data_IF_325557979796
#
_entry.id   IF_325557979796
#
_cell.length_a   1.000
_cell.length_b   1.000
_cell.length_c   1.000
_cell.angle_alpha   90.00
_cell.angle_beta   90.00
_cell.angle_gamma   90.00
#
_symmetry.space_group_name_H-M   'P 1'
#
loop_
_entity.id
_entity.type
_entity.pdbx_description
1 polymer ?
#
# COMPACT_ATOMS: atom_id res chain seq x y z
N UNK A 1 -3.09 -2.06 -4.78
CA UNK A 1 -4.40 -0.83 -5.37
C UNK A 1 -3.45 0.04 -6.08
N UNK A 2 -4.02 0.73 -7.39
CA UNK A 2 -3.54 0.96 -8.11
C UNK A 2 -4.14 2.79 -8.02
N UNK A 3 -3.86 3.85 -8.50
CA UNK A 3 -4.39 5.04 -8.04
C UNK A 3 -3.59 5.74 -9.29
N UNK A 4 -5.14 6.43 -10.20
CA UNK A 4 -4.71 7.21 -11.17
C UNK A 4 -4.98 8.61 -10.65
N UNK A 5 -4.24 9.16 -10.65
CA UNK A 5 -4.20 10.65 -10.23
C UNK A 5 -4.52 12.08 -11.51
N UNK A 6 -5.45 12.73 -11.03
CA UNK A 6 -5.87 13.80 -12.13
C UNK A 6 -5.34 14.98 -10.60
N UNK A 7 -4.43 15.75 -10.72
CA UNK A 7 -4.13 16.94 -10.28
C UNK A 7 -4.08 18.15 -11.15
N UNK A 8 -4.49 19.19 -10.38
CA UNK A 8 -4.92 21.14 -11.20
C UNK A 8 -3.51 21.46 -10.51
N UNK A 9 -2.97 21.56 -9.68
CA UNK A 9 -2.05 21.69 -8.95
C UNK A 9 -0.98 21.37 -9.18
N UNK A 10 -0.09 21.12 -9.22
CA UNK A 10 1.12 19.96 -8.91
C UNK A 10 1.39 20.11 -7.81
N UNK A 11 1.27 19.53 -6.76
CA UNK A 11 1.67 19.18 -5.01
C UNK A 11 2.45 18.03 -5.21
N UNK A 12 4.10 18.38 -5.28
CA UNK A 12 4.73 16.79 -4.59
C UNK A 12 4.24 16.54 -3.06
N UNK A 13 3.41 16.09 -2.92
CA UNK A 13 2.82 15.28 -1.84
C UNK A 13 4.05 14.48 -1.49
N UNK A 14 4.89 14.62 -0.49
CA UNK A 14 5.91 13.63 0.43
C UNK A 14 5.36 12.83 0.72
N UNK A 15 4.11 11.87 0.85
CA UNK A 15 3.26 11.27 1.29
C UNK A 15 3.24 9.67 0.62
N UNK A 16 3.01 8.59 1.78
CA UNK A 16 2.69 7.50 1.15
C UNK A 16 1.62 7.05 0.49
N UNK A 17 0.82 7.82 -0.03
CA UNK A 17 -0.47 7.44 -0.47
C UNK A 17 -0.98 6.48 -1.47
N UNK A 18 -0.09 5.92 -2.24
CA UNK A 18 0.19 4.73 -2.92
C UNK A 18 0.35 3.48 -1.67
N UNK A 19 1.15 3.73 -0.36
CA UNK A 19 1.48 2.47 0.11
C UNK A 19 -0.01 2.38 1.06
N UNK A 20 -0.81 3.71 1.55
CA UNK A 20 -1.76 3.94 1.80
C UNK A 20 -3.06 2.78 1.66
N UNK A 21 -3.15 3.41 -0.14
CA UNK A 21 -4.34 2.52 -0.75
C UNK A 21 -3.84 1.19 -0.88
N UNK A 22 -2.40 0.57 -0.79
CA UNK A 22 -2.24 -0.63 -0.49
C UNK A 22 -2.63 -1.34 0.97
N UNK A 23 -2.10 -0.34 1.49
CA UNK A 23 -2.61 -0.81 3.20
C UNK A 23 -3.74 -0.86 3.58
N UNK A 24 -4.98 -0.23 2.92
CA UNK A 24 -6.35 -0.44 3.01
C UNK A 24 -6.77 -1.60 2.55
N UNK A 25 -6.40 -1.96 1.07
CA UNK A 25 -6.56 -3.11 0.32
C UNK A 25 -6.46 -3.87 0.89
N UNK A 26 -5.08 -4.28 1.94
CA UNK A 26 -4.69 -5.46 2.03
C UNK A 26 -5.50 -5.23 3.74
N UNK A 27 -5.35 -4.67 4.53
CA UNK A 27 -6.72 -4.64 5.97
C UNK A 27 -8.14 -5.63 5.04
N UNK A 28 -8.22 -5.02 4.34
CA UNK A 28 -9.93 -5.45 3.99
C UNK A 28 -9.58 -6.60 3.32
N UNK A 29 -8.89 -6.81 2.92
CA UNK A 29 -8.12 -8.62 2.66
C UNK A 29 -8.99 -9.14 1.40
N UNK A 30 -8.77 -7.96 0.47
CA UNK A 30 -8.92 -7.83 -0.95
C UNK A 30 -7.91 -8.05 -1.90
N UNK A 31 -7.88 -9.66 -2.47
CA UNK A 31 -6.73 -10.14 -2.91
C UNK A 31 -7.02 -9.09 -4.42
N UNK A 32 -8.23 -9.04 -5.28
CA UNK A 32 -8.52 -8.53 -6.74
C UNK A 32 -7.45 -7.48 -6.82
N UNK A 33 -7.19 -7.02 -7.73
CA UNK A 33 -6.20 -5.57 -8.00
C UNK A 33 -7.46 -4.58 -8.00
N UNK A 34 -7.42 -3.95 -7.55
CA UNK A 34 -8.08 -2.68 -7.39
C UNK A 34 -7.52 -1.28 -7.79
N UNK A 35 -8.31 -0.70 -8.33
CA UNK A 35 -8.10 0.76 -9.24
C UNK A 35 -8.82 2.07 -8.56
N UNK A 36 -8.28 3.16 -8.16
CA UNK A 36 -9.28 4.20 -7.87
C UNK A 36 -8.77 5.48 -7.99
N UNK A 37 -9.61 5.98 -9.18
CA UNK A 37 -9.50 7.83 -9.62
C UNK A 37 -9.25 8.12 -8.18
N UNK A 38 -7.88 9.57 -8.14
CA UNK A 38 -8.56 10.60 -7.49
C UNK A 38 -7.76 12.02 -8.19
N UNK A 39 -9.10 13.02 -7.78
CA UNK A 39 -8.54 13.90 -7.93
C UNK A 39 -8.33 14.94 -7.06
N UNK A 40 -7.22 15.68 -6.98
CA UNK A 40 -6.83 16.77 -5.85
C UNK A 40 -7.06 18.22 -6.75
N UNK A 41 -8.07 18.43 -5.66
CA UNK A 41 -8.28 20.24 -5.87
C UNK A 41 -8.33 21.20 -4.82
N UNK A 42 -8.90 22.47 -5.22
CA UNK A 42 -9.20 23.28 -4.01
C UNK A 42 -10.52 22.79 -3.66
N UNK A 43 -10.91 24.19 -3.05
CA UNK A 43 -12.02 24.47 -2.17
C UNK A 43 -13.27 24.82 -3.15
N UNK A 44 -13.20 25.52 -4.28
CA UNK A 44 -14.24 26.19 -5.17
C UNK A 44 -14.83 25.06 -5.91
N UNK A 45 -14.01 24.34 -6.37
CA UNK A 45 -13.95 23.55 -7.23
C UNK A 45 -14.74 22.03 -6.51
N UNK A 46 -13.99 21.35 -5.29
CA UNK A 46 -14.86 20.69 -4.32
C UNK A 46 -16.38 21.13 -3.70
N UNK A 47 -16.45 22.30 -3.40
CA UNK A 47 -17.92 23.28 -3.52
C UNK A 47 -18.80 22.44 -4.32
N UNK A 48 -18.48 23.05 -6.28
CA UNK A 48 -19.05 22.79 -6.99
C UNK A 48 -19.79 21.60 -7.62
N UNK A 49 -18.49 20.22 -7.06
CA UNK A 49 -18.74 19.44 -7.18
C UNK A 49 -19.66 18.53 -6.63
N UNK A 50 -19.44 19.41 -5.36
CA UNK A 50 -20.61 18.44 -3.79
C UNK A 50 -21.86 19.07 -4.18
N UNK A 51 -22.00 19.93 -4.48
CA UNK A 51 -23.23 20.88 -4.75
C UNK A 51 -24.32 20.36 -6.52
N UNK A 52 -22.84 19.79 -7.38
CA UNK A 52 -24.03 19.49 -8.61
C UNK A 52 -24.03 17.54 -8.15
N UNK A 53 -23.48 16.31 -7.57
CA UNK A 53 -23.05 15.41 -7.52
C UNK A 53 -24.03 14.97 -5.98
N UNK A 54 -24.17 16.16 -5.21
CA UNK A 54 -25.03 15.51 -3.77
C UNK A 54 -26.14 16.76 -3.70
N UNK A 55 -25.65 17.81 -4.03
CA UNK A 55 -27.07 18.80 -3.79
C UNK A 55 -26.61 19.54 -2.53
N UNK A 56 -25.77 19.55 -2.07
CA UNK A 56 -25.08 20.23 -0.63
C UNK A 56 -23.90 21.47 -1.23
N UNK A 57 -24.54 22.66 -0.61
CA UNK A 57 -24.05 23.90 -1.29
C UNK A 57 -22.73 24.17 -0.20
N UNK A 58 -21.77 23.66 0.06
CA UNK A 58 -20.88 23.76 0.86
C UNK A 58 -19.47 23.20 0.35
N UNK A 59 -18.19 23.54 0.48
CA UNK A 59 -16.75 22.56 0.39
C UNK A 59 -17.32 22.01 1.11
N UNK A 60 -16.09 20.80 1.58
CA UNK A 60 -15.79 19.59 2.50
C UNK A 60 -14.18 19.09 2.00
N UNK A 61 -14.01 18.51 2.76
CA UNK A 61 -12.31 17.92 2.59
C UNK A 61 -12.16 16.51 2.05
N UNK A 62 -13.47 16.08 1.81
CA UNK A 62 -13.05 14.40 0.64
C UNK A 62 -14.75 14.54 0.17
N UNK A 63 -14.91 13.62 -0.96
CA UNK A 63 -16.22 13.33 -1.34
C UNK A 63 -15.69 11.58 -2.06
N UNK A 64 -16.50 10.67 -1.96
CA UNK A 64 -16.23 9.66 -2.50
C UNK A 64 -17.41 9.34 -3.03
N UNK A 65 -16.94 8.62 -4.38
CA UNK A 65 -18.12 7.93 -5.41
C UNK A 65 -18.07 6.73 -5.91
N UNK A 66 -18.62 5.72 -4.97
CA UNK A 66 -18.49 4.18 -5.44
C UNK A 66 -19.03 3.57 -6.64
N UNK A 67 -18.23 3.34 -7.39
CA UNK A 67 -18.67 2.57 -8.19
C UNK A 67 -19.64 1.05 -8.34
N UNK A 68 -19.19 0.77 -7.42
CA UNK A 68 -19.29 -0.60 -6.82
C UNK A 68 -20.42 -0.16 -5.53
N UNK A 69 -22.21 -0.77 -6.07
CA UNK A 69 -22.89 -0.81 -5.26
C UNK A 69 -22.94 -2.10 -4.44
N UNK A 70 -22.53 -1.53 -3.08
CA UNK A 70 -22.39 -2.97 -1.95
C UNK A 70 -24.12 -3.15 -1.86
N UNK A 71 -24.69 -4.26 -0.73
CA UNK A 71 -25.51 -4.00 -0.04
C UNK A 71 -25.49 -3.68 1.26
N UNK A 72 -26.28 -3.13 1.87
CA UNK A 72 -26.21 -2.62 3.31
C UNK A 72 -25.32 -3.71 4.31
N UNK A 73 -24.53 -3.14 4.91
CA UNK A 73 -23.60 -4.01 5.80
C UNK A 73 -22.91 -5.24 5.06
N UNK A 74 -22.61 -5.20 3.47
CA UNK A 74 -21.81 -5.77 2.87
C UNK A 74 -20.87 -4.89 2.52
N UNK A 75 -19.31 -5.49 2.47
CA UNK A 75 -17.96 -4.69 1.95
C UNK A 75 -17.08 -5.45 1.03
N UNK A 76 -16.36 -4.75 0.49
CA UNK A 76 -15.50 -5.40 -0.55
C UNK A 76 -14.76 -6.85 -0.51
N UNK A 77 -14.94 -6.63 0.48
CA UNK A 77 -14.35 -8.35 1.14
C UNK A 77 -15.43 -9.54 0.99
N UNK A 78 -16.21 -9.43 1.33
CA UNK A 78 -17.43 -10.00 0.94
C UNK A 78 -18.35 -10.36 -0.23
N UNK A 79 -17.98 -9.50 -1.18
CA UNK A 79 -18.38 -8.78 -2.98
C UNK A 79 -17.92 -9.06 -3.60
N UNK A 80 -16.86 -10.03 -3.99
CA UNK A 80 -15.78 -10.15 -4.75
C UNK A 80 -16.50 -10.26 -6.40
N UNK A 81 -17.67 -10.60 -6.21
CA UNK A 81 -18.50 -10.67 -7.64
C UNK A 81 -18.52 -9.77 -7.74
N UNK A 82 -19.07 -8.36 -6.97
CA UNK A 82 -19.16 -7.04 -7.28
C UNK A 82 -18.25 -6.42 -7.73
N UNK A 83 -17.24 -6.30 -6.87
CA UNK A 83 -15.85 -6.12 -7.60
C UNK A 83 -15.18 -6.65 -9.32
N UNK A 84 -15.80 -7.75 -9.24
CA UNK A 84 -15.39 -8.20 -10.55
C UNK A 84 -15.86 -7.37 -12.03
N UNK A 85 -16.99 -6.82 -11.58
CA UNK A 85 -18.26 -6.27 -12.30
C UNK A 85 -17.56 -4.75 -12.98
N UNK A 86 -17.06 -4.41 -11.97
CA UNK A 86 -16.23 -3.38 -11.91
C UNK A 86 -14.83 -3.07 -12.99
N UNK A 87 -14.64 -4.30 -13.60
CA UNK A 87 -12.98 -5.05 -13.85
C UNK A 87 -12.75 -3.90 -15.09
N UNK A 88 -11.91 -3.05 -15.27
CA UNK A 88 -11.49 -2.50 -16.46
C UNK A 88 -10.00 -3.11 -17.01
N UNK A 89 -9.86 -3.41 -18.02
CA UNK A 89 -9.46 -4.00 -18.68
C UNK A 89 -7.70 -3.43 -19.25
N UNK A 90 -8.03 -1.91 -19.30
CA UNK A 90 -7.03 -1.27 -19.38
C UNK A 90 -6.21 -0.82 -18.75
N UNK A 91 -6.80 -1.05 -17.18
CA UNK A 91 -6.25 -1.07 -15.86
C UNK A 91 -5.41 -2.17 -15.45
N UNK A 92 -6.07 -3.15 -15.80
CA UNK A 92 -6.01 -4.82 -15.14
C UNK A 92 -6.41 -4.99 -13.84
N UNK A 93 -7.48 -4.04 -13.77
CA UNK A 93 -8.09 -4.04 -12.31
C UNK A 93 -9.45 -3.45 -11.47
N UNK A 94 -10.14 -4.28 -11.00
CA UNK A 94 -11.24 -3.58 -10.53
C UNK A 94 -11.27 -2.20 -10.31
N UNK A 95 -12.16 -1.45 -10.63
CA UNK A 95 -12.25 0.44 -10.17
C UNK A 95 -13.30 0.07 -9.45
N UNK A 96 -13.03 0.92 -7.98
CA UNK A 96 -13.51 0.90 -6.64
C UNK A 96 -14.38 2.87 -6.96
N UNK A 97 -13.76 3.44 -7.60
CA UNK A 97 -14.72 4.86 -7.63
C UNK A 97 -13.75 5.86 -7.60
N UNK A 98 -14.34 6.77 -7.69
CA UNK A 98 -13.40 8.77 -7.55
C UNK A 98 -13.46 8.85 -6.11
N UNK A 99 -12.56 9.70 -5.46
CA UNK A 99 -11.99 10.42 -4.49
C UNK A 99 -11.70 11.49 -5.04
N UNK A 100 -12.27 12.90 -4.72
CA UNK A 100 -12.27 13.83 -4.62
C UNK A 100 -11.63 14.32 -2.95
N UNK A 101 -10.47 15.44 -3.15
CA UNK A 101 -9.81 15.52 -1.85
C UNK A 101 -9.42 17.15 -2.25
N UNK A 102 -9.61 18.20 -1.47
CA UNK A 102 -9.31 19.23 -1.13
C UNK A 102 -7.98 19.37 -0.51
N UNK A 103 -6.64 19.76 -1.12
CA UNK A 103 -5.66 19.98 -0.82
C UNK A 103 -5.34 21.72 0.44
N UNK A 104 -6.10 22.47 0.03
CA UNK A 104 -6.56 23.55 1.01
C UNK A 104 -7.23 23.15 2.25
N UNK A 105 -8.22 22.65 1.91
CA UNK A 105 -8.65 22.08 3.36
C UNK A 105 -7.81 20.72 4.04
N UNK A 106 -6.96 19.61 3.28
CA UNK A 106 -6.22 19.19 4.15
C UNK A 106 -5.23 20.29 4.93
N UNK A 107 -4.50 21.02 4.46
CA UNK A 107 -3.62 21.89 5.25
C UNK A 107 -4.52 22.64 6.42
N UNK A 108 -5.36 22.94 6.26
CA UNK A 108 -6.15 23.61 7.25
C UNK A 108 -6.53 22.73 8.30
N UNK A 109 -6.75 21.70 8.05
CA UNK A 109 -7.31 20.54 9.16
C UNK A 109 -5.68 19.91 9.79
N UNK A 110 -4.94 19.95 9.30
CA UNK A 110 -3.31 20.09 9.51
C UNK A 110 -3.46 20.34 10.38
N UNK A 111 -3.24 21.94 10.09
CA UNK A 111 -3.24 22.76 11.51
C UNK A 111 -3.75 22.83 12.34
N UNK A 112 -5.37 23.20 12.36
CA UNK A 112 -6.28 22.88 13.42
C UNK A 112 -6.03 21.54 14.30
N UNK A 113 -5.66 20.21 13.85
CA UNK A 113 -5.72 19.00 14.22
C UNK A 113 -4.40 19.16 15.18
N UNK A 114 -3.01 19.47 14.37
CA UNK A 114 -1.93 19.75 14.90
C UNK A 114 -1.06 18.51 14.26
N UNK A 115 -0.92 18.13 13.44
CA UNK A 115 -0.47 17.38 12.64
C UNK A 115 0.23 17.58 11.66
N UNK A 116 0.68 17.29 10.91
CA UNK A 116 1.04 17.17 9.02
C UNK A 116 0.43 16.73 8.21
N UNK A 117 0.74 17.94 6.95
CA UNK A 117 -0.38 17.53 5.93
C UNK A 117 -0.02 16.42 5.00
N UNK A 118 1.40 15.59 5.26
CA UNK A 118 1.52 14.24 4.87
C UNK A 118 0.69 13.28 5.55
N UNK A 119 0.24 13.23 7.24
CA UNK A 119 -0.65 12.30 7.74
C UNK A 119 -2.11 12.63 7.43
N UNK A 120 -2.68 14.10 7.53
CA UNK A 120 -3.71 14.45 7.30
C UNK A 120 -4.41 14.24 5.60
N UNK A 121 -3.01 14.06 4.76
CA UNK A 121 -3.75 13.37 3.22
C UNK A 121 -4.33 11.63 3.60
N UNK A 122 -2.82 11.50 3.92
CA UNK A 122 -3.02 9.80 3.90
C UNK A 122 -4.44 9.66 4.60
N UNK A 123 -4.71 10.10 5.74
CA UNK A 123 -5.94 9.78 6.84
C UNK A 123 -7.21 10.21 5.85
N UNK A 124 -7.12 11.17 4.88
CA UNK A 124 -8.55 11.62 3.75
C UNK A 124 -8.56 10.36 2.81
N UNK A 125 -7.45 10.08 2.69
CA UNK A 125 -7.22 9.13 1.34
C UNK A 125 -7.85 7.74 2.18
N UNK A 126 -7.35 7.48 2.97
CA UNK A 126 -7.86 6.17 3.70
C UNK A 126 -9.24 6.09 4.27
N UNK A 127 -9.88 6.95 4.80
CA UNK A 127 -11.34 7.29 4.90
C UNK A 127 -12.31 7.39 3.73
N UNK A 128 -11.60 7.77 2.50
CA UNK A 128 -12.78 7.73 1.44
C UNK A 128 -12.18 6.45 0.74
N UNK A 129 -11.20 5.87 0.51
CA UNK A 129 -11.10 4.45 0.63
C UNK A 129 -11.94 3.42 1.35
N UNK A 130 -12.29 3.12 3.05
CA UNK A 130 -12.90 2.75 2.98
C UNK A 130 -14.71 2.80 2.77
N UNK A 131 -14.69 4.04 2.90
CA UNK A 131 -16.16 4.30 2.07
C UNK A 131 -16.44 3.36 0.72
N UNK A 132 -15.29 3.53 0.37
CA UNK A 132 -15.27 3.10 -1.79
C UNK A 132 -15.38 1.75 -1.62
N UNK A 133 -14.85 1.03 -0.54
CA UNK A 133 -15.07 -0.52 -0.10
C UNK A 133 -16.46 -0.77 0.42
N UNK A 134 -17.40 -0.11 1.22
CA UNK A 134 -18.86 0.08 1.70
C UNK A 134 -19.14 -0.43 2.64
N UNK A 135 -17.99 0.80 3.55
CA UNK A 135 -18.12 0.86 5.50
C UNK A 135 -19.11 2.37 5.50
N UNK A 136 -19.51 2.26 5.91
CA UNK A 136 -20.17 3.41 6.74
C UNK A 136 -19.81 4.03 7.83
N UNK A 137 -19.76 5.47 8.63
CA UNK A 137 -20.39 6.01 9.61
C UNK A 137 -21.44 6.86 10.42
N UNK A 138 -22.63 6.00 9.96
CA UNK A 138 -24.05 7.08 10.21
C UNK A 138 -23.53 6.50 11.68
N UNK A 139 -23.83 5.14 11.96
CA UNK A 139 -23.96 4.08 13.71
C UNK A 139 -22.55 4.34 14.20
N UNK A 140 -23.30 4.36 15.43
CA UNK A 140 -21.91 4.41 16.26
C UNK A 140 -20.88 3.08 16.27
N UNK A 141 -21.60 1.91 16.08
CA UNK A 141 -20.99 0.66 15.79
C UNK A 141 -19.78 0.61 14.18
N UNK A 142 -20.81 1.14 13.28
CA UNK A 142 -19.77 1.30 11.91
C UNK A 142 -18.98 2.37 12.01
N UNK A 143 -18.92 3.02 12.38
CA UNK A 143 -17.59 4.45 13.07
C UNK A 143 -16.70 3.71 13.10
N UNK A 144 -17.07 3.07 14.82
CA UNK A 144 -15.83 2.37 15.23
C UNK A 144 -15.32 1.11 14.04
N UNK A 145 -15.83 0.35 13.75
CA UNK A 145 -15.21 -0.48 12.45
C UNK A 145 -14.67 0.13 11.36
N UNK A 146 -14.85 1.09 10.96
CA UNK A 146 -14.38 2.15 9.92
C UNK A 146 -13.26 2.74 10.58
N UNK A 147 -13.12 2.81 11.95
CA UNK A 147 -11.67 4.00 12.47
C UNK A 147 -10.99 2.86 12.57
N UNK A 148 -11.15 1.37 13.22
CA UNK A 148 -10.09 0.28 13.60
C UNK A 148 -9.67 -0.04 12.09
N UNK A 149 -9.96 0.28 10.99
CA UNK A 149 -9.38 -0.13 9.52
C UNK A 149 -8.61 1.15 9.25
N UNK A 150 -8.89 1.87 9.14
CA UNK A 150 -8.16 3.48 8.92
C UNK A 150 -6.86 2.99 9.92
N UNK A 151 -7.37 3.36 11.12
CA UNK A 151 -5.85 3.06 12.39
C UNK A 151 -5.13 1.89 12.02
N UNK A 152 -5.42 0.70 10.98
CA UNK A 152 -5.02 -0.45 10.85
C UNK A 152 -4.35 -0.21 9.57
N UNK A 153 -4.69 0.78 8.58
CA UNK A 153 -4.24 0.79 7.16
C UNK A 153 -2.90 1.69 7.00
N UNK A 154 -3.48 3.38 8.08
CA UNK A 154 -2.44 4.00 8.32
C UNK A 154 -1.16 3.52 9.16
N UNK A 155 -1.48 3.11 10.45
CA UNK A 155 -0.47 2.07 10.86
C UNK A 155 0.64 1.56 10.14
N UNK A 156 -0.02 0.43 9.36
CA UNK A 156 0.99 -0.67 8.20
C UNK A 156 1.91 0.25 7.28
N UNK A 157 1.45 1.80 7.06
CA UNK A 157 1.48 2.80 6.03
C UNK A 157 2.67 3.60 6.98
N UNK A 158 2.89 3.28 8.45
CA UNK A 158 3.99 3.97 8.79
C UNK A 158 3.37 5.58 8.82
N UNK A 159 2.18 6.06 9.07
CA UNK A 159 1.59 7.11 9.22
C UNK A 159 0.74 7.56 10.67
N UNK A 160 1.14 6.94 11.86
CA UNK A 160 0.86 7.45 13.06
C UNK A 160 0.41 8.88 13.86
N UNK A 161 -0.05 9.01 14.63
CA UNK A 161 0.08 10.16 15.35
C UNK A 161 1.23 10.35 16.16
N UNK A 162 1.65 9.61 16.91
CA UNK A 162 3.06 9.29 17.91
C UNK A 162 3.63 8.01 17.59
N UNK A 163 4.65 7.91 17.52
CA UNK A 163 5.77 6.85 17.05
C UNK A 163 5.57 5.73 17.31
N UNK A 164 4.09 5.16 17.14
CA UNK A 164 3.94 3.63 17.73
C UNK A 164 3.07 3.26 16.53
N UNK A 165 3.71 2.71 15.12
CA UNK A 165 3.26 1.82 14.34
C UNK A 165 2.85 0.89 14.51
N UNK A 166 1.67 0.14 14.84
CA UNK A 166 1.15 -1.17 14.66
C UNK A 166 1.95 -1.98 13.37
N UNK A 167 2.80 -2.68 13.79
CA UNK A 167 3.65 -3.55 12.75
C UNK A 167 2.59 -4.20 12.56
N UNK A 168 2.80 -4.45 10.59
CA UNK A 168 1.73 -5.63 9.93
C UNK A 168 1.85 -7.05 10.75
N UNK A 169 0.93 -8.00 11.09
CA UNK A 169 0.81 -8.98 11.16
C UNK A 169 2.23 -10.21 9.62
N UNK A 170 2.31 -11.04 10.22
CA UNK A 170 2.95 -11.85 8.85
C UNK A 170 2.22 -12.03 8.01
N UNK A 171 0.93 -12.16 8.07
CA UNK A 171 -0.12 -12.48 7.19
C UNK A 171 -0.24 -11.08 6.65
N UNK A 172 -0.78 -9.58 6.82
CA UNK A 172 -0.79 -8.35 6.15
C UNK A 172 0.50 -8.31 5.16
N UNK A 173 1.67 -8.35 6.01
CA UNK A 173 2.82 -8.51 5.09
C UNK A 173 3.21 -9.72 3.94
N UNK A 174 2.35 -10.38 4.51
CA UNK A 174 2.48 -11.50 3.23
C UNK A 174 1.30 -11.01 1.78
N UNK A 175 0.25 -10.36 2.33
CA UNK A 175 -0.61 -9.84 1.60
C UNK A 175 -0.08 -8.75 0.54
N UNK A 176 0.60 -7.39 1.56
CA UNK A 176 1.39 -6.59 1.53
C UNK A 176 2.52 -7.02 0.00
N UNK A 177 3.07 -7.80 -0.01
CA UNK A 177 4.23 -8.75 -1.02
C UNK A 177 3.33 -9.04 -2.16
N UNK A 178 2.41 -9.60 -2.29
CA UNK A 178 1.37 -10.15 -3.09
C UNK A 178 1.16 -8.71 -4.24
N UNK A 179 0.37 -8.05 -3.68
CA UNK A 179 -0.42 -6.69 -3.56
C UNK A 179 0.64 -5.80 -4.49
N UNK A 180 2.38 -5.85 -3.97
CA UNK A 180 3.37 -5.59 -4.60
C UNK A 180 3.83 -6.19 -6.10
N UNK A 181 3.61 -7.39 -6.17
CA UNK A 181 3.98 -8.63 -7.02
C UNK A 181 2.97 -7.85 -8.52
N UNK A 182 1.62 -7.40 -7.93
CA UNK A 182 1.03 -7.20 -9.28
C UNK A 182 1.54 -6.11 -10.47
N UNK A 183 2.64 -5.01 -9.66
CA UNK A 183 3.18 -3.92 -10.16
C UNK A 183 4.65 -4.49 -10.76
N UNK A 184 4.78 -5.87 -11.07
CA UNK A 184 5.87 -6.58 -11.62
C UNK A 184 5.92 -5.74 -12.97
N UNK A 185 7.44 -5.48 -13.62
CA UNK A 185 7.45 -5.90 -15.48
C UNK A 185 8.24 -7.31 -15.26
N UNK A 186 8.03 -8.22 -15.33
CA UNK A 186 8.05 -9.62 -15.74
C UNK A 186 8.36 -10.29 -17.31
N UNK A 187 7.93 -8.89 -18.34
CA UNK A 187 7.98 -9.84 -19.68
C UNK A 187 8.73 -10.93 -20.26
N UNK A 188 9.42 -11.14 -19.54
CA UNK A 188 10.88 -11.91 -20.26
C UNK A 188 10.31 -13.54 -19.32
N UNK A 189 10.46 -13.05 -18.26
CA UNK A 189 10.59 -14.45 -17.31
C UNK A 189 9.02 -15.34 -17.26
N UNK A 190 7.74 -14.04 -17.15
CA UNK A 190 6.61 -14.14 -16.75
C UNK A 190 6.31 -14.39 -15.35
N UNK A 191 7.56 -14.41 -14.01
CA UNK A 191 7.78 -14.90 -13.07
C UNK A 191 7.52 -13.72 -11.91
N UNK A 192 6.45 -13.15 -11.82
CA UNK A 192 6.24 -11.98 -10.94
C UNK A 192 6.41 -12.16 -9.79
N UNK A 193 7.45 -11.48 -8.44
CA UNK A 193 7.80 -11.64 -7.67
C UNK A 193 7.41 -10.09 -7.02
N UNK A 194 6.88 -10.22 -5.98
CA UNK A 194 6.90 -8.74 -4.85
C UNK A 194 7.44 -9.19 -3.59
N UNK A 195 7.81 -7.93 -2.91
CA UNK A 195 8.10 -7.99 -1.60
C UNK A 195 7.31 -6.73 -1.26
N UNK A 196 7.59 -7.00 0.45
CA UNK A 196 7.17 -6.10 1.32
C UNK A 196 7.99 -6.13 2.72
N UNK A 197 8.87 -5.33 2.98
CA UNK A 197 10.15 -5.72 3.86
C UNK A 197 9.85 -3.89 5.06
N UNK A 198 9.56 -5.03 6.19
CA UNK A 198 9.40 -4.08 7.60
C UNK A 198 10.46 -3.54 8.40
N UNK A 199 10.40 -2.52 8.42
CA UNK A 199 11.23 -1.71 8.93
C UNK A 199 11.29 -1.68 10.88
N UNK A 200 12.05 -1.53 11.56
CA UNK A 200 12.48 -1.24 13.00
C UNK A 200 11.23 -0.42 13.48
N UNK A 201 11.09 0.55 12.59
CA UNK A 201 9.93 1.77 13.00
C UNK A 201 8.60 1.05 12.74
N UNK A 202 8.90 0.35 11.95
CA UNK A 202 7.09 -0.65 11.72
C UNK A 202 6.36 0.17 10.37
N UNK A 203 7.52 1.11 9.54
CA UNK A 203 6.93 1.27 8.45
C UNK A 203 7.40 -0.20 7.47
N UNK A 204 6.34 0.23 6.60
CA UNK A 204 6.48 -0.90 5.20
C UNK A 204 7.21 -0.47 3.82
N UNK A 205 7.56 -1.12 3.35
CA UNK A 205 8.25 -0.95 2.21
C UNK A 205 8.26 -1.91 0.93
N UNK A 206 7.71 -1.48 0.00
CA UNK A 206 6.87 -2.84 -1.02
C UNK A 206 7.80 -2.69 -2.02
N UNK A 207 8.54 -3.89 -3.16
CA UNK A 207 8.52 -3.88 -3.55
C UNK A 207 8.87 -4.84 -4.82
N UNK A 208 8.71 -5.03 -6.10
CA UNK A 208 8.67 -5.91 -7.36
C UNK A 208 9.76 -6.23 -8.18
N UNK A 209 9.78 -7.27 -8.91
CA UNK A 209 11.04 -7.37 -10.08
C UNK A 209 11.28 -7.06 -11.21
N UNK A 210 11.82 -5.81 -11.78
CA UNK A 210 12.08 -5.08 -12.64
C UNK A 210 13.46 -5.81 -13.89
N UNK A 211 12.15 -6.04 -14.68
CA UNK A 211 13.19 -7.02 -15.52
C UNK A 211 13.83 -6.08 -16.80
N UNK A 212 14.68 -6.44 -17.49
CA UNK A 212 15.10 -5.41 -18.40
C UNK A 212 15.73 -6.76 -19.51
N UNK A 213 15.97 -6.14 -21.18
CA UNK A 213 16.34 -6.73 -22.40
C UNK A 213 17.48 -7.40 -22.17
N UNK A 214 18.54 -6.69 -21.35
CA UNK A 214 19.50 -6.98 -20.96
C UNK A 214 19.58 -7.93 -19.55
N UNK A 215 19.36 -8.80 -19.35
CA UNK A 215 18.84 -9.88 -18.56
C UNK A 215 20.14 -9.14 -17.37
N UNK A 216 21.59 -9.27 -16.99
CA UNK A 216 22.14 -8.54 -16.36
C UNK A 216 21.88 -7.12 -15.19
N UNK A 217 21.02 -6.39 -16.06
CA UNK A 217 20.24 -5.33 -15.50
C UNK A 217 18.93 -5.35 -14.62
N UNK A 218 18.25 -6.97 -14.60
CA UNK A 218 17.43 -6.99 -14.23
C UNK A 218 17.29 -6.94 -12.54
N UNK A 219 16.53 -6.07 -11.55
CA UNK A 219 16.42 -6.41 -10.48
C UNK A 219 15.19 -6.55 -9.65
N UNK A 220 15.51 -7.46 -8.37
CA UNK A 220 14.30 -8.57 -7.80
C UNK A 220 13.88 -7.50 -6.70
N UNK A 221 12.70 -7.98 -6.75
CA UNK A 221 11.59 -7.24 -5.73
C UNK A 221 11.98 -7.05 -4.09
N UNK A 222 13.17 -7.92 -3.89
CA UNK A 222 13.65 -7.66 -2.30
C UNK A 222 14.30 -6.34 -2.17
N UNK A 223 15.50 -6.23 -3.45
CA UNK A 223 16.55 -5.17 -3.49
C UNK A 223 15.72 -4.54 -3.72
N UNK A 224 14.63 -3.97 -4.86
CA UNK A 224 13.74 -3.06 -4.98
C UNK A 224 12.97 -2.36 -3.94
N UNK A 225 12.72 -2.94 -2.88
CA UNK A 225 12.29 -2.67 -1.66
C UNK A 225 13.05 -2.27 -0.51
N UNK A 226 14.54 -3.09 -0.74
CA UNK A 226 15.47 -2.51 0.35
C UNK A 226 15.64 -0.97 -0.26
N UNK A 227 16.26 -1.16 -1.78
CA UNK A 227 16.74 0.56 -2.37
C UNK A 227 15.76 1.12 -2.02
N UNK A 228 14.62 1.21 -1.93
CA UNK A 228 13.67 2.36 -1.90
C UNK A 228 13.69 3.00 -0.15
N UNK A 229 13.57 1.99 0.56
CA UNK A 229 13.74 2.26 2.48
C UNK A 229 14.81 2.84 2.53
N UNK A 230 16.32 2.37 2.35
CA UNK A 230 17.64 3.12 2.22
C UNK A 230 17.31 4.50 1.43
N UNK A 231 16.98 4.44 0.32
CA UNK A 231 16.65 6.13 -0.61
C UNK A 231 15.70 7.26 0.24
N UNK A 232 15.21 6.63 0.95
CA UNK A 232 14.03 7.37 1.79
C UNK A 232 14.67 7.11 3.60
N UNK A 233 15.86 7.04 3.77
CA UNK A 233 16.57 7.01 4.68
C UNK A 233 16.24 5.90 6.34
N UNK A 234 15.66 4.93 5.60
CA UNK A 234 15.75 3.89 6.29
C UNK A 234 16.27 2.42 6.70
N UNK A 235 17.18 2.13 7.51
CA UNK A 235 18.45 1.41 7.32
C UNK A 235 18.26 0.21 8.25
N UNK A 236 17.69 -0.08 8.71
CA UNK A 236 17.55 -0.97 10.29
C UNK A 236 15.46 -1.40 9.86
N UNK A 237 15.74 -3.21 9.27
CA UNK A 237 15.07 -3.92 9.30
C UNK A 237 14.51 -5.06 10.13
N UNK A 238 13.06 -5.55 10.25
CA UNK A 238 13.19 -6.76 11.00
C UNK A 238 12.85 -8.10 10.53
N UNK A 239 11.60 -7.70 9.03
CA UNK A 239 11.25 -8.72 8.42
C UNK A 239 10.77 -8.26 7.11
N UNK A 240 10.87 -9.64 6.21
CA UNK A 240 10.48 -8.84 4.62
C UNK A 240 9.60 -10.23 4.17
N UNK A 241 8.69 -10.16 4.38
CA UNK A 241 7.90 -11.40 3.47
C UNK A 241 7.70 -11.11 1.90
N UNK A 242 8.22 -12.35 0.59
CA UNK A 242 8.24 -11.94 -0.56
C UNK A 242 7.17 -13.05 -0.89
N UNK A 243 6.82 -13.34 -2.14
CA UNK A 243 5.37 -13.39 -3.00
C UNK A 243 5.83 -14.09 -4.04
N UNK A 244 5.31 -14.64 -5.23
CA UNK A 244 5.63 -15.00 -6.37
C UNK A 244 3.92 -15.62 -6.67
N UNK A 245 4.05 -15.53 -8.36
CA UNK A 245 3.24 -16.12 -9.09
C UNK A 245 3.13 -17.60 -9.19
N UNK A 246 4.06 -18.27 -9.07
CA UNK A 246 4.70 -19.51 -9.07
C UNK A 246 5.51 -20.40 -7.67
N UNK A 247 6.36 -20.79 -8.12
CA UNK A 247 7.33 -21.71 -6.86
C UNK A 247 7.27 -20.82 -5.60
N UNK A 248 7.80 -21.34 -4.42
CA UNK A 248 8.45 -20.14 -3.46
C UNK A 248 9.74 -19.47 -4.09
N UNK A 249 9.45 -18.26 -3.78
CA UNK A 249 10.42 -17.04 -4.18
C UNK A 249 12.10 -17.25 -3.29
N UNK A 250 12.41 -17.68 -2.69
CA UNK A 250 13.60 -17.60 -2.15
C UNK A 250 14.72 -16.70 -2.69
N UNK A 251 14.61 -16.04 -1.93
CA UNK A 251 16.02 -14.81 -2.33
C UNK A 251 16.75 -15.21 -3.10
N UNK A 252 17.16 -15.01 -4.04
CA UNK A 252 18.36 -14.96 -4.95
C UNK A 252 20.08 -14.45 -4.12
N UNK A 253 20.85 -15.10 -4.05
CA UNK A 253 22.51 -14.44 -3.50
C UNK A 253 22.38 -13.32 -3.78
N UNK A 254 22.09 -12.15 -4.61
CA UNK A 254 22.37 -10.94 -4.68
C UNK A 254 21.41 -10.35 -3.92
N UNK A 255 20.21 -10.70 -3.40
CA UNK A 255 19.52 -10.09 -2.27
C UNK A 255 19.84 -10.66 -1.20
N UNK A 256 20.13 -11.93 -0.47
CA UNK A 256 20.95 -12.32 0.48
C UNK A 256 21.40 -11.39 0.82
N UNK A 257 22.83 -11.01 0.12
CA UNK A 257 23.70 -9.91 0.37
C UNK A 257 23.63 -8.59 0.75
N UNK A 258 22.61 -8.30 -0.06
CA UNK A 258 21.92 -6.94 0.33
C UNK A 258 21.57 -6.84 1.36
N UNK A 259 20.52 -7.99 1.39
CA UNK A 259 20.08 -7.99 3.08
C UNK A 259 20.99 -8.35 4.21
N UNK A 260 21.72 -8.97 3.68
CA UNK A 260 23.02 -9.06 5.05
C UNK A 260 23.67 -7.48 5.86
N UNK A 261 23.89 -6.95 4.86
CA UNK A 261 24.17 -5.31 4.41
C UNK A 261 23.85 -4.52 5.67
N UNK A 262 22.26 -4.55 5.77
CA UNK A 262 20.99 -4.09 6.07
C UNK A 262 20.82 -4.74 7.50
N UNK A 263 20.33 -5.60 7.61
CA UNK A 263 19.64 -6.81 8.43
C UNK A 263 19.87 -8.27 8.23
N UNK A 264 21.19 -8.44 8.93
CA UNK A 264 21.95 -9.31 8.72
C UNK A 264 20.83 -10.81 9.89
N UNK A 265 20.25 -10.37 10.85
CA UNK A 265 19.13 -11.23 11.40
C UNK A 265 18.06 -11.18 10.98
N UNK A 266 17.74 -10.60 9.55
CA UNK A 266 16.23 -10.63 9.27
C UNK A 266 15.44 -12.32 9.23
N UNK A 267 14.20 -11.68 9.51
CA UNK A 267 13.28 -13.06 8.98
C UNK A 267 12.85 -12.77 7.80
N UNK A 268 12.75 -14.24 7.32
CA UNK A 268 11.70 -14.07 5.52
C UNK A 268 10.76 -15.00 5.51
N UNK A 269 9.55 -14.62 5.52
CA UNK A 269 8.31 -14.82 4.85
C UNK A 269 8.41 -15.48 3.38
N UNK A 270 8.33 -16.37 3.03
CA UNK A 270 8.33 -16.64 1.72
C UNK A 270 7.14 -17.70 1.48
N UNK A 271 6.37 -16.83 0.10
CA UNK A 271 4.74 -17.76 0.10
C UNK A 271 4.97 -18.09 -1.89
N UNK A 272 4.28 -18.65 -2.27
CA UNK A 272 4.28 -19.02 -3.60
C UNK A 272 2.77 -18.60 -4.26
N UNK A 273 2.00 -19.61 -5.30
CA UNK A 273 0.81 -19.79 -5.40
C UNK A 273 0.09 -20.34 -4.82
N UNK A 274 0.28 -21.36 -4.20
CA UNK A 274 -0.10 -22.10 -3.39
C UNK A 274 -0.82 -21.68 -1.80
N UNK A 275 -0.74 -20.65 -1.92
CA UNK A 275 -0.92 -19.68 -0.42
C UNK A 275 -0.12 -19.92 0.79
N UNK A 276 0.45 -21.32 0.84
CA UNK A 276 1.85 -21.65 1.79
C UNK A 276 2.48 -20.08 2.35
N UNK A 277 3.10 -20.23 3.47
CA UNK A 277 4.15 -19.43 3.51
C UNK A 277 5.58 -20.19 4.53
N UNK A 278 6.63 -20.07 4.18
CA UNK A 278 7.24 -20.47 4.49
C UNK A 278 8.45 -19.86 5.67
N UNK A 279 8.69 -19.91 6.81
CA UNK A 279 9.59 -19.18 7.49
C UNK A 279 10.96 -19.24 7.49
N UNK A 280 11.54 -18.54 7.71
CA UNK A 280 13.42 -19.23 7.77
C UNK A 280 13.91 -17.49 8.06
N UNK A 281 15.66 -17.57 8.28
CA UNK A 281 15.96 -16.74 8.65
C UNK A 281 17.63 -16.38 7.68
N UNK A 282 17.89 -15.27 7.74
CA UNK A 282 19.00 -15.02 6.82
C UNK A 282 20.19 -15.38 6.92
N UNK A 283 20.83 -15.78 8.62
CA UNK A 283 21.72 -16.69 8.61
C UNK A 283 21.54 -17.86 8.31
N UNK A 284 20.16 -18.78 8.27
CA UNK A 284 20.18 -19.98 7.45
C UNK A 284 20.24 -19.76 5.85
N UNK A 285 19.98 -19.12 5.23
CA UNK A 285 20.14 -19.05 3.78
C UNK A 285 21.34 -18.05 3.34
N UNK A 286 21.90 -17.58 4.12
CA UNK A 286 23.52 -17.13 3.69
C UNK A 286 24.16 -17.54 5.24
N UNK A 287 25.00 -18.61 5.35
CA UNK A 287 25.70 -18.50 6.39
C UNK A 287 26.97 -18.54 6.03
N UNK A 288 28.07 -17.94 6.97
CA UNK A 288 29.37 -17.12 7.09
C UNK A 288 29.26 -15.81 5.36
N UNK A 289 27.91 -15.44 5.35
CA UNK A 289 27.61 -14.34 5.03
C UNK A 289 28.78 -13.02 5.48
N UNK A 290 29.30 -12.82 3.95
CA UNK A 290 30.66 -11.48 4.28
C UNK A 290 29.69 -10.29 3.97
N UNK A 291 30.38 -9.06 4.87
CA UNK A 291 29.57 -7.90 5.42
C UNK A 291 30.50 -6.98 6.22
N UNK A 292 30.14 -5.76 6.54
CA UNK A 292 30.84 -4.73 7.25
C UNK A 292 31.96 -5.13 8.24
N UNK A 293 31.68 -6.38 8.82
CA UNK A 293 32.42 -7.07 9.57
C UNK A 293 33.74 -7.52 9.32
N UNK A 294 34.02 -7.53 7.90
CA UNK A 294 35.16 -8.19 6.95
C UNK A 294 36.00 -7.55 6.34
N UNK A 295 35.71 -5.95 6.52
CA UNK A 295 36.11 -5.04 5.95
C UNK A 295 37.26 -3.94 6.82
N UNK A 296 38.16 -3.79 6.48
CA UNK A 296 38.98 -2.93 7.07
C UNK A 296 38.58 -1.68 7.71
#
# INVERSE_FOLDING_TARGET
>A
MKIEWESREIVALDAPLELVAMCCQAAEQVELPCAVHVLLTDDEEIHQINREMRGVDRATDVLSFPSVNYRPGETARQSPKRLRREWDPELGACMLGDIIISYPHAVAQAEEYGHSVRREMCYLLAHALFHLMGYDHMEEDEKKEMRKMEEKALGMAGVTRDDGALAPSDEELCRLARLAMQKSYSPYSKYAVGAALLSADGRVYTGCNIENASYGLTNCAERTAVFKAVSEGVTEFTAIAIASNGALPYPCGACRQVLNEFAPGIRLLVTGNGGEVEETTLPQLLPHGFGPKDLP
#
